data_IF_760415079306
#
_entry.id   IF_760415079306
#
_cell.length_a   1.000
_cell.length_b   1.000
_cell.length_c   1.000
_cell.angle_alpha   90.00
_cell.angle_beta   90.00
_cell.angle_gamma   90.00
#
_symmetry.space_group_name_H-M   'P 1'
#
loop_
_entity.id
_entity.type
_entity.pdbx_description
1 polymer ?
#
# COMPACT_ATOMS: atom_id res chain seq x y z
N UNK A 1 -18.55 -26.05 7.89
CA UNK A 1 -17.18 -25.86 8.51
C UNK A 1 -16.89 -24.81 7.66
N UNK A 2 -16.37 -23.61 8.41
CA UNK A 2 -15.64 -22.73 7.50
C UNK A 2 -14.15 -23.16 7.44
N UNK A 3 -13.63 -23.09 6.23
CA UNK A 3 -12.54 -23.40 5.64
C UNK A 3 -11.15 -22.52 6.67
N UNK A 4 -10.41 -23.46 7.62
CA UNK A 4 -9.22 -22.05 7.92
C UNK A 4 -8.18 -22.52 7.63
N UNK A 5 -8.01 -23.66 6.23
CA UNK A 5 -6.82 -23.82 5.76
C UNK A 5 -5.66 -22.84 5.32
N UNK A 6 -4.43 -22.80 5.83
CA UNK A 6 -3.74 -21.75 5.28
C UNK A 6 -2.75 -22.52 4.34
N UNK A 7 -2.49 -22.31 2.97
CA UNK A 7 -1.86 -22.81 2.19
C UNK A 7 -0.08 -21.41 2.01
N UNK A 8 0.66 -22.57 1.55
CA UNK A 8 2.09 -21.99 1.63
C UNK A 8 1.72 -21.29 -0.26
N UNK A 9 2.29 -20.07 0.16
CA UNK A 9 2.27 -18.98 -1.40
C UNK A 9 3.60 -18.57 -1.95
N UNK A 10 4.16 -18.78 -3.18
CA UNK A 10 4.92 -18.75 -3.62
C UNK A 10 4.79 -17.50 -5.36
N UNK A 11 5.08 -16.64 -4.77
CA UNK A 11 4.84 -15.80 -6.09
C UNK A 11 5.66 -15.81 -7.43
N UNK A 12 4.88 -16.98 -8.72
CA UNK A 12 5.56 -17.33 -9.27
C UNK A 12 4.94 -16.56 -11.37
N UNK A 13 5.37 -15.47 -11.32
CA UNK A 13 4.45 -14.56 -12.54
C UNK A 13 5.18 -15.29 -13.65
N UNK A 14 4.36 -16.08 -14.81
CA UNK A 14 4.54 -16.38 -16.06
C UNK A 14 5.33 -15.38 -16.90
N UNK A 15 5.82 -16.55 -17.73
CA UNK A 15 6.95 -15.55 -18.85
C UNK A 15 6.30 -14.64 -19.78
N UNK A 16 5.27 -15.36 -19.95
CA UNK A 16 3.83 -14.87 -21.10
C UNK A 16 3.39 -13.28 -20.52
N UNK A 17 3.53 -12.64 -19.20
CA UNK A 17 2.64 -11.72 -18.79
C UNK A 17 4.03 -10.97 -18.85
N UNK A 18 5.08 -11.15 -18.14
CA UNK A 18 6.23 -10.32 -18.42
C UNK A 18 6.34 -10.12 -20.21
N UNK A 19 6.23 -10.78 -21.19
CA UNK A 19 6.10 -10.60 -22.51
C UNK A 19 5.29 -9.66 -23.11
N UNK A 20 3.72 -10.06 -22.09
CA UNK A 20 2.71 -8.65 -22.58
C UNK A 20 3.10 -7.25 -21.91
N UNK A 21 3.29 -7.53 -20.87
CA UNK A 21 3.87 -5.79 -20.58
C UNK A 21 4.70 -5.29 -21.39
N UNK A 22 5.53 -6.23 -21.90
CA UNK A 22 6.75 -5.49 -22.63
C UNK A 22 6.49 -5.23 -23.77
N UNK A 23 5.36 -5.91 -24.22
CA UNK A 23 5.12 -5.92 -25.60
C UNK A 23 3.50 -4.39 -25.73
N UNK A 24 3.13 -4.20 -24.34
CA UNK A 24 2.11 -3.09 -24.24
C UNK A 24 3.21 -1.70 -24.11
N UNK A 25 4.44 -1.59 -23.23
CA UNK A 25 4.94 -0.99 -22.81
C UNK A 25 5.67 0.10 -24.37
N UNK A 26 5.93 -1.16 -25.32
CA UNK A 26 6.61 -0.94 -26.78
C UNK A 26 5.40 -0.23 -27.71
N UNK A 27 4.15 -0.59 -27.37
CA UNK A 27 2.93 0.06 -28.16
C UNK A 27 2.77 1.25 -27.38
N UNK A 28 3.07 1.73 -26.38
CA UNK A 28 2.44 3.12 -25.95
C UNK A 28 2.20 3.85 -26.95
N UNK A 29 1.01 4.28 -27.03
CA UNK A 29 0.94 5.53 -27.16
C UNK A 29 0.64 6.78 -26.54
N UNK A 30 1.92 7.37 -26.41
CA UNK A 30 1.80 8.62 -25.82
C UNK A 30 1.00 10.08 -25.93
N UNK A 31 -0.17 10.69 -25.06
CA UNK A 31 -0.33 11.68 -25.21
C UNK A 31 0.44 13.20 -25.41
N UNK A 32 -0.05 13.80 -25.96
CA UNK A 32 1.06 15.22 -26.47
C UNK A 32 0.96 16.02 -24.58
N UNK A 33 2.09 16.56 -24.62
CA UNK A 33 2.53 17.50 -23.26
C UNK A 33 1.32 18.43 -22.98
N UNK A 34 0.58 18.24 -21.79
CA UNK A 34 0.33 19.75 -21.33
C UNK A 34 1.34 21.15 -21.67
N UNK A 35 0.94 22.39 -21.50
CA UNK A 35 2.13 22.77 -21.98
C UNK A 35 2.63 23.55 -19.84
N UNK A 36 4.08 23.34 -20.27
CA UNK A 36 4.92 23.29 -19.13
C UNK A 36 6.05 21.72 -19.23
N UNK A 37 4.90 20.98 -19.51
CA UNK A 37 5.59 19.11 -19.07
C UNK A 37 5.55 18.91 -17.49
N UNK A 38 5.26 19.97 -17.00
CA UNK A 38 6.07 19.65 -15.15
C UNK A 38 4.85 19.32 -14.27
N UNK A 39 5.07 18.71 -12.88
CA UNK A 39 3.82 18.33 -12.17
C UNK A 39 3.00 19.02 -12.10
N UNK A 40 2.64 20.18 -12.23
CA UNK A 40 1.24 21.07 -12.13
C UNK A 40 0.02 20.74 -12.01
N UNK A 41 -0.12 19.42 -13.34
CA UNK A 41 -1.19 19.01 -13.78
C UNK A 41 -1.18 17.67 -13.96
N UNK A 42 0.01 16.71 -13.15
CA UNK A 42 0.21 15.67 -13.03
C UNK A 42 1.38 15.35 -13.38
N UNK A 43 1.70 13.60 -13.75
CA UNK A 43 3.38 13.39 -14.14
C UNK A 43 3.40 13.88 -15.58
N UNK A 44 4.85 14.51 -15.73
CA UNK A 44 5.26 14.81 -16.79
C UNK A 44 5.28 13.80 -17.55
N UNK A 45 5.10 14.07 -19.30
CA UNK A 45 5.36 12.98 -20.04
C UNK A 45 6.90 12.86 -20.40
N UNK A 46 7.52 13.55 -20.60
CA UNK A 46 9.13 13.40 -20.26
C UNK A 46 9.67 12.18 -19.60
N UNK A 47 8.97 13.00 -18.49
CA UNK A 47 9.45 11.59 -16.64
C UNK A 47 9.33 10.62 -16.77
N UNK A 48 7.81 10.27 -17.33
CA UNK A 48 6.60 9.01 -17.34
C UNK A 48 7.80 8.15 -18.19
N UNK A 49 8.13 8.70 -19.74
CA UNK A 49 8.87 7.97 -20.61
C UNK A 49 9.85 7.36 -20.27
N UNK A 50 10.80 8.13 -19.52
CA UNK A 50 12.23 8.00 -18.82
C UNK A 50 11.58 6.88 -17.72
N UNK A 51 10.98 6.73 -17.50
CA UNK A 51 10.79 5.49 -16.48
C UNK A 51 10.05 4.38 -16.62
N UNK A 52 9.44 4.51 -18.08
CA UNK A 52 8.72 3.66 -18.65
C UNK A 52 9.79 2.57 -19.62
N UNK A 53 11.00 3.56 -20.37
CA UNK A 53 11.86 3.00 -20.90
C UNK A 53 12.88 2.09 -19.96
N UNK A 54 13.26 2.71 -18.78
CA UNK A 54 13.52 1.89 -17.54
C UNK A 54 13.00 0.66 -17.46
N UNK A 55 11.46 1.13 -16.97
CA UNK A 55 10.98 -0.42 -16.79
C UNK A 55 10.97 -1.50 -17.97
N UNK A 56 10.82 -1.14 -19.07
CA UNK A 56 10.84 -2.13 -20.32
C UNK A 56 12.41 -2.37 -20.16
N UNK A 57 13.82 -1.77 -20.21
CA UNK A 57 14.57 -2.23 -20.77
C UNK A 57 15.81 -2.29 -19.57
N UNK A 58 15.60 -2.06 -18.07
CA UNK A 58 16.70 -1.84 -17.15
C UNK A 58 16.02 -2.34 -15.80
N UNK A 59 14.59 -2.83 -16.08
CA UNK A 59 14.07 -3.33 -14.57
C UNK A 59 14.13 -4.88 -14.33
N UNK A 60 14.47 -5.34 -13.64
CA UNK A 60 14.13 -7.17 -13.46
C UNK A 60 13.47 -7.53 -12.65
N UNK A 61 12.12 -7.73 -13.37
CA UNK A 61 11.12 -8.51 -12.52
C UNK A 61 11.45 -9.54 -11.74
N UNK A 62 12.18 -10.50 -11.86
CA UNK A 62 12.80 -12.34 -11.36
C UNK A 62 13.78 -11.64 -10.22
N UNK A 63 14.39 -10.34 -10.43
CA UNK A 63 14.71 -10.08 -9.08
C UNK A 63 14.40 -9.48 -8.51
N UNK A 64 12.93 -8.94 -8.33
CA UNK A 64 12.12 -8.27 -7.28
C UNK A 64 11.46 -9.66 -6.93
N UNK A 65 11.22 -10.40 -7.80
CA UNK A 65 9.81 -11.84 -7.21
C UNK A 65 10.74 -12.62 -6.22
N UNK A 66 11.87 -12.62 -6.95
CA UNK A 66 13.34 -13.65 -5.78
C UNK A 66 13.43 -12.95 -4.45
N UNK A 67 13.23 -11.63 -4.00
CA UNK A 67 13.24 -10.42 -3.26
C UNK A 67 12.13 -10.95 -2.34
N UNK A 68 10.94 -10.74 -3.14
CA UNK A 68 9.89 -10.80 -2.01
C UNK A 68 9.25 -12.24 -1.73
N UNK A 69 10.03 -13.11 -2.65
CA UNK A 69 9.85 -14.57 -2.53
C UNK A 69 10.78 -15.81 -1.37
N UNK A 70 11.77 -14.57 -0.46
CA UNK A 70 12.44 -14.68 0.37
C UNK A 70 11.89 -14.65 1.85
N UNK A 71 10.87 -14.20 1.65
CA UNK A 71 9.42 -13.99 3.11
C UNK A 71 8.66 -15.13 2.54
N UNK A 72 8.57 -16.21 3.98
CA UNK A 72 6.95 -17.29 3.70
C UNK A 72 6.06 -16.24 3.39
N UNK A 73 5.06 -16.95 2.16
CA UNK A 73 4.05 -16.12 2.00
C UNK A 73 3.28 -17.17 2.30
N UNK A 74 1.68 -17.45 2.14
CA UNK A 74 0.66 -17.82 2.64
C UNK A 74 -0.47 -17.13 1.79
N UNK A 75 -1.55 -17.94 1.82
CA UNK A 75 -2.91 -17.37 1.35
C UNK A 75 -4.06 -18.40 2.06
N UNK A 76 -4.95 -18.20 2.51
CA UNK A 76 -6.01 -18.36 3.32
C UNK A 76 -7.51 -17.55 2.52
N UNK A 77 -8.61 -18.56 3.21
CA UNK A 77 -9.84 -17.88 2.54
C UNK A 77 -10.74 -17.43 3.93
N UNK A 78 -11.47 -15.90 4.15
CA UNK A 78 -11.60 -15.41 5.47
C UNK A 78 -12.79 -14.73 4.73
N UNK A 79 -14.09 -15.27 5.26
CA UNK A 79 -15.19 -14.86 4.53
C UNK A 79 -15.72 -14.90 3.42
N UNK A 80 -15.43 -15.42 2.85
CA UNK A 80 -15.64 -15.69 0.62
C UNK A 80 -14.28 -15.19 0.20
N UNK A 81 -13.14 -14.61 0.90
CA UNK A 81 -12.47 -13.66 -0.10
C UNK A 81 -11.06 -14.39 0.63
N UNK A 82 -10.53 -14.92 -0.83
CA UNK A 82 -8.78 -14.79 -1.27
C UNK A 82 -7.90 -13.93 -0.29
N UNK A 83 -7.11 -14.12 0.88
CA UNK A 83 -6.76 -13.31 1.23
C UNK A 83 -5.08 -14.20 1.28
N UNK A 84 -4.10 -13.11 0.17
CA UNK A 84 -2.43 -13.02 0.80
C UNK A 84 -2.06 -12.50 1.61
N UNK A 85 -0.68 -13.05 2.64
CA UNK A 85 -0.07 -12.31 3.79
C UNK A 85 1.42 -13.03 3.37
N UNK A 86 2.32 -11.93 3.95
CA UNK A 86 3.42 -12.79 4.75
C UNK A 86 3.81 -12.91 6.06
N UNK A 87 4.06 -13.73 6.65
CA UNK A 87 4.14 -14.43 7.74
C UNK A 87 5.71 -15.01 8.43
N UNK A 88 6.32 -13.95 8.51
CA UNK A 88 7.81 -13.76 8.97
C UNK A 88 7.61 -14.00 10.77
N UNK A 89 8.46 -15.10 11.18
CA UNK A 89 8.62 -15.38 12.68
C UNK A 89 9.81 -14.83 12.66
N UNK A 90 10.09 -13.87 14.28
CA UNK A 90 11.15 -13.06 14.90
C UNK A 90 11.95 -14.47 15.19
N UNK A 91 13.60 -14.27 15.03
CA UNK A 91 13.98 -15.40 16.18
C UNK A 91 14.13 -15.40 17.66
N UNK A 92 13.61 -14.32 18.23
CA UNK A 92 13.37 -14.18 19.41
C UNK A 92 11.93 -15.02 19.85
N UNK A 93 11.50 -15.78 20.87
CA UNK A 93 10.63 -16.11 20.76
C UNK A 93 9.52 -15.34 21.63
N UNK A 94 9.90 -14.58 22.11
CA UNK A 94 8.35 -13.68 23.02
C UNK A 94 8.34 -11.93 22.30
N UNK A 95 9.08 -11.94 21.03
CA UNK A 95 8.14 -11.34 20.29
C UNK A 95 7.14 -11.02 19.94
N UNK A 96 6.75 -9.32 20.12
CA UNK A 96 5.39 -8.56 19.84
C UNK A 96 5.22 -9.63 18.62
N UNK A 97 3.81 -9.88 18.57
CA UNK A 97 3.29 -10.52 17.12
C UNK A 97 2.51 -9.31 16.62
N UNK A 98 2.71 -8.23 15.30
CA UNK A 98 2.42 -7.09 14.87
C UNK A 98 1.87 -7.33 13.15
N UNK A 99 0.68 -6.59 13.15
CA UNK A 99 -0.03 -6.88 11.78
C UNK A 99 0.14 -6.02 11.26
N UNK A 100 0.57 -5.42 9.93
CA UNK A 100 1.72 -4.39 9.12
C UNK A 100 0.04 -4.26 7.71
N UNK A 101 -0.72 -3.43 8.00
CA UNK A 101 -1.89 -3.07 7.06
C UNK A 101 -1.01 -2.14 5.82
N UNK A 102 -0.90 -1.94 4.48
CA UNK A 102 -0.91 -1.15 3.62
C UNK A 102 -2.16 -0.25 3.19
N UNK A 103 -1.81 0.42 2.52
CA UNK A 103 -3.20 1.55 1.94
C UNK A 103 -3.14 1.41 0.00
N UNK A 104 -3.59 2.73 -0.16
CA UNK A 104 -3.17 2.63 -1.41
C UNK A 104 -2.90 4.03 -2.04
N UNK A 105 -1.84 4.12 -3.04
CA UNK A 105 -1.46 2.71 -4.13
C UNK A 105 -0.51 2.08 -3.11
N UNK A 106 -0.33 1.60 -2.18
CA UNK A 106 0.68 0.59 -1.74
C UNK A 106 0.14 -1.04 -1.75
N UNK A 107 1.69 -1.36 -1.41
CA UNK A 107 1.38 -2.94 -1.14
C UNK A 107 2.35 -3.71 -0.41
N UNK A 108 2.28 -4.95 -0.30
CA UNK A 108 3.26 -5.22 0.52
C UNK A 108 4.65 -4.75 0.29
N UNK A 109 5.02 -4.37 -0.59
CA UNK A 109 6.47 -3.84 -1.26
C UNK A 109 6.88 -2.86 -0.37
N UNK A 110 6.02 -2.48 0.32
CA UNK A 110 6.37 -0.76 1.57
C UNK A 110 7.14 -1.76 2.38
N UNK A 111 7.01 -2.77 3.01
CA UNK A 111 7.45 -3.14 4.25
C UNK A 111 8.81 -4.10 4.30
N UNK A 112 8.96 -4.49 2.74
CA UNK A 112 10.20 -5.42 2.85
C UNK A 112 11.43 -5.02 3.46
N UNK A 113 12.03 -3.65 3.37
CA UNK A 113 12.87 -3.06 4.10
C UNK A 113 12.51 -3.49 5.40
N UNK A 114 11.85 -2.99 6.04
CA UNK A 114 11.56 -3.19 7.41
C UNK A 114 11.07 -4.57 8.11
N UNK A 115 10.67 -6.17 7.55
CA UNK A 115 11.35 -6.93 7.59
C UNK A 115 12.26 -6.98 8.62
N UNK A 116 13.50 -7.28 7.89
CA UNK A 116 14.71 -7.60 8.64
C UNK A 116 14.68 -6.78 10.31
N UNK A 117 15.26 -5.26 10.04
CA UNK A 117 15.14 -5.22 11.30
C UNK A 117 13.98 -4.79 12.65
N UNK A 118 12.77 -5.19 11.85
CA UNK A 118 11.67 -5.78 12.89
C UNK A 118 11.83 -6.63 13.38
N UNK A 119 12.21 -7.81 12.61
CA UNK A 119 11.54 -9.57 13.10
C UNK A 119 13.16 -9.84 13.65
N UNK A 120 14.33 -9.09 13.53
CA UNK A 120 15.57 -9.46 13.68
C UNK A 120 16.28 -8.31 14.18
N UNK A 121 15.98 -7.67 15.35
CA UNK A 121 17.04 -6.18 15.52
C UNK A 121 18.18 -6.62 16.30
N UNK A 122 18.30 -7.88 16.76
CA UNK A 122 19.79 -8.30 17.14
C UNK A 122 20.29 -8.30 16.08
N UNK A 123 20.01 -8.55 14.11
CA UNK A 123 21.12 -9.36 13.39
C UNK A 123 21.21 -7.25 12.45
N UNK A 124 20.52 -6.44 12.83
CA UNK A 124 20.33 -5.35 12.63
C UNK A 124 20.87 -3.94 13.72
N UNK A 125 21.54 -4.45 14.71
CA UNK A 125 22.02 -2.71 15.77
C UNK A 125 20.98 -2.62 16.84
N UNK A 126 19.75 -3.40 16.46
CA UNK A 126 18.58 -2.64 17.53
C UNK A 126 18.76 -4.05 19.27
N UNK A 127 17.90 -3.41 20.48
CA UNK A 127 17.57 -4.94 21.04
C UNK A 127 16.68 -6.24 20.95
N UNK A 128 17.01 -6.96 20.74
CA UNK A 128 16.33 -7.97 21.24
C UNK A 128 14.95 -7.70 21.63
N UNK A 129 14.74 -7.49 22.72
CA UNK A 129 13.51 -7.30 23.43
C UNK A 129 12.26 -6.63 22.81
N UNK A 130 13.04 -5.29 21.32
CA UNK A 130 12.17 -4.69 20.65
C UNK A 130 11.69 -5.78 19.37
N UNK A 131 11.90 -6.84 19.73
CA UNK A 131 11.48 -7.62 18.23
C UNK A 131 9.95 -7.99 17.91
N UNK A 132 9.36 -8.37 16.73
CA UNK A 132 8.42 -8.48 16.26
C UNK A 132 8.42 -9.79 15.39
N UNK A 133 7.04 -10.52 15.74
CA UNK A 133 6.70 -11.51 14.33
C UNK A 133 5.47 -10.48 13.42
N UNK A 134 5.93 -10.69 12.54
CA UNK A 134 5.32 -9.80 11.62
C UNK A 134 4.55 -10.33 10.46
N UNK A 135 3.17 -10.01 10.68
CA UNK A 135 2.13 -10.58 9.22
C UNK A 135 1.91 -9.24 8.40
N UNK A 136 2.05 -9.56 7.35
CA UNK A 136 1.77 -8.02 6.31
C UNK A 136 1.06 -8.73 5.24
N UNK A 137 -0.36 -8.84 5.62
CA UNK A 137 -1.45 -8.90 4.41
C UNK A 137 -1.62 -8.10 3.36
N UNK A 138 -2.08 -8.45 2.14
CA UNK A 138 -2.55 -7.66 1.32
C UNK A 138 -3.80 -7.69 1.25
N UNK A 139 -4.20 -6.11 1.22
CA UNK A 139 -5.61 -5.76 1.68
C UNK A 139 -6.51 -6.57 0.57
N UNK A 140 -8.00 -7.08 1.00
CA UNK A 140 -8.75 -7.19 0.12
C UNK A 140 -9.46 -6.67 -1.50
N UNK A 141 -9.33 -7.21 -2.50
CA UNK A 141 -9.01 -6.73 -3.70
C UNK A 141 -7.59 -5.83 -4.08
N UNK A 142 -6.60 -5.97 -3.09
CA UNK A 142 -5.46 -5.68 -4.03
C UNK A 142 -4.08 -6.53 -3.93
N UNK A 143 -3.96 -6.41 -5.36
CA UNK A 143 -2.21 -7.16 -5.45
C UNK A 143 -2.20 -8.71 -5.59
N UNK A 144 -1.75 -9.28 -4.76
CA UNK A 144 -1.95 -10.85 -4.01
C UNK A 144 -2.83 -11.16 -3.55
N UNK A 145 -3.58 -10.37 -3.01
CA UNK A 145 -4.89 -11.29 -2.42
C UNK A 145 -6.19 -10.61 -3.47
N UNK A 146 -5.85 -10.59 -4.35
CA UNK A 146 -6.51 -10.57 -6.19
C UNK A 146 -7.87 -9.49 -5.86
N UNK A 147 -8.74 -9.88 -6.89
CA UNK A 147 -9.94 -9.17 -6.65
C UNK A 147 -10.96 -9.73 -5.64
N UNK A 148 -11.84 -8.48 -5.42
CA UNK A 148 -12.82 -9.08 -4.42
C UNK A 148 -13.78 -10.05 -4.93
N UNK A 149 -14.41 -10.95 -4.14
CA UNK A 149 -15.32 -11.76 -4.57
C UNK A 149 -16.64 -11.70 -4.64
N UNK A 150 -17.14 -10.47 -3.81
CA UNK A 150 -18.36 -9.85 -3.27
C UNK A 150 -18.24 -8.41 -2.87
N UNK A 151 -19.10 -7.73 -2.60
CA UNK A 151 -19.09 -6.40 -2.38
C UNK A 151 -19.20 -5.96 -1.05
N UNK A 152 -18.95 -4.72 -0.75
CA UNK A 152 -18.88 -4.67 1.09
C UNK A 152 -17.71 -4.83 1.75
N UNK A 153 -16.51 -4.89 1.32
CA UNK A 153 -15.45 -4.74 1.81
C UNK A 153 -15.08 -3.43 2.75
N UNK A 154 -15.57 -2.71 3.53
CA UNK A 154 -15.45 -1.85 4.05
C UNK A 154 -14.10 -2.05 5.65
N UNK A 155 -13.77 -1.28 6.14
CA UNK A 155 -12.75 -1.17 7.21
C UNK A 155 -12.81 -1.81 7.72
N UNK A 156 -14.39 -1.79 8.53
CA UNK A 156 -14.55 -3.08 9.65
C UNK A 156 -14.93 -4.33 9.49
N UNK A 157 -15.08 -4.72 8.07
CA UNK A 157 -15.12 -6.13 7.66
C UNK A 157 -13.72 -6.41 7.50
N UNK A 158 -12.78 -5.40 6.90
CA UNK A 158 -11.06 -5.99 7.21
C UNK A 158 -10.65 -5.97 8.13
N UNK A 159 -10.86 -5.21 9.05
CA UNK A 159 -10.52 -5.84 10.52
C UNK A 159 -10.87 -6.97 10.88
N UNK A 160 -12.35 -7.06 10.68
CA UNK A 160 -12.63 -8.58 11.03
C UNK A 160 -11.64 -9.52 10.28
N UNK A 161 -11.41 -9.27 9.00
CA UNK A 161 -10.79 -10.37 8.66
C UNK A 161 -9.38 -10.33 9.25
N UNK A 162 -8.66 -9.33 10.15
CA UNK A 162 -7.69 -9.50 10.39
C UNK A 162 -7.56 -10.20 11.69
N UNK A 163 -8.97 -10.20 12.58
CA UNK A 163 -8.73 -10.73 13.59
C UNK A 163 -8.87 -12.22 13.61
N UNK A 164 -9.71 -13.01 12.85
CA UNK A 164 -9.56 -13.56 11.79
C UNK A 164 -8.39 -14.68 11.65
N UNK A 165 -8.05 -13.76 10.65
CA UNK A 165 -6.20 -14.01 10.54
C UNK A 165 -4.98 -14.64 11.65
N UNK A 166 -5.31 -13.38 12.34
CA UNK A 166 -4.28 -13.42 13.66
C UNK A 166 -4.99 -14.67 14.94
N UNK A 167 -6.05 -15.03 14.84
CA UNK A 167 -6.48 -16.13 15.64
C UNK A 167 -6.10 -17.71 14.55
N UNK A 168 -6.46 -17.56 13.42
CA UNK A 168 -5.80 -18.45 12.79
C UNK A 168 -4.31 -18.85 12.68
N UNK A 169 -3.91 -17.91 12.77
CA UNK A 169 -2.26 -17.91 13.31
C UNK A 169 -2.05 -18.54 15.34
N UNK A 170 -2.91 -18.26 15.80
CA UNK A 170 -2.65 -18.79 16.87
C UNK A 170 -1.83 -17.36 18.00
N UNK A 171 -1.96 -16.09 17.39
CA UNK A 171 -1.93 -15.12 17.87
C UNK A 171 -3.02 -14.50 19.04
N UNK A 172 -2.40 -14.84 19.92
CA UNK A 172 -4.06 -14.17 21.08
C UNK A 172 -3.72 -12.49 21.68
N UNK A 173 -1.94 -12.10 21.76
CA UNK A 173 -1.91 -10.98 21.46
C UNK A 173 -1.13 -10.07 20.77
N UNK A 174 -1.46 -9.17 19.78
CA UNK A 174 -1.32 -8.42 19.00
C UNK A 174 -1.00 -7.34 18.87
N UNK A 175 0.14 -6.39 18.49
CA UNK A 175 -0.09 -4.70 17.82
C UNK A 175 -0.84 -4.31 16.08
N UNK A 176 -1.90 -3.38 16.04
CA UNK A 176 -1.89 -3.66 15.21
C UNK A 176 -1.41 -1.58 14.45
N UNK A 177 -0.78 -2.01 13.30
CA UNK A 177 0.05 -0.75 12.34
C UNK A 177 -0.49 -0.88 10.89
N UNK A 178 -0.86 0.70 10.64
CA UNK A 178 -0.93 0.85 9.14
C UNK A 178 -0.75 2.69 9.03
N UNK A 179 -0.29 2.67 7.66
CA UNK A 179 -0.65 3.82 7.39
C UNK A 179 -1.89 3.79 6.47
N UNK A 180 -1.97 4.82 5.69
CA UNK A 180 -3.36 5.43 4.91
C UNK A 180 -4.98 4.57 5.26
N UNK A 181 -5.51 3.50 4.07
CA UNK A 181 -6.47 2.52 4.36
C UNK A 181 -6.12 1.71 5.60
N UNK A 182 -4.78 1.52 6.11
CA UNK A 182 -4.28 0.70 7.17
C UNK A 182 -4.38 1.16 8.33
N UNK A 183 -4.33 2.93 8.38
CA UNK A 183 -4.48 3.35 9.55
C UNK A 183 -6.19 3.73 9.79
N UNK A 184 -7.07 3.40 8.49
CA UNK A 184 -8.17 3.32 8.82
C UNK A 184 -8.86 1.87 9.51
N UNK A 185 -7.95 1.17 9.24
CA UNK A 185 -8.48 -0.44 9.11
C UNK A 185 -7.73 -1.18 10.51
N UNK A 186 -6.34 -0.28 10.86
CA UNK A 186 -6.21 -0.85 12.14
C UNK A 186 -6.55 -0.04 13.96
N UNK A 187 -7.26 1.10 13.84
CA UNK A 187 -8.21 1.20 14.82
C UNK A 187 -9.51 0.28 15.19
N UNK A 188 -9.74 0.33 14.03
CA UNK A 188 -11.31 -0.67 13.86
C UNK A 188 -11.07 -2.21 14.13
N UNK A 189 -9.69 -2.76 13.53
CA UNK A 189 -9.24 -4.06 14.51
C UNK A 189 -8.88 -3.76 15.94
N UNK A 190 -8.34 -3.12 16.70
CA UNK A 190 -8.76 -2.57 18.08
C UNK A 190 -10.10 -1.84 18.81
N UNK A 191 -10.87 -2.04 17.74
CA UNK A 191 -12.68 -2.13 18.29
C UNK A 191 -13.20 -3.33 18.15
N UNK A 192 -12.93 -4.31 17.30
CA UNK A 192 -13.68 -5.42 16.46
C UNK A 192 -12.96 -6.67 17.75
N UNK A 193 -11.35 -6.17 17.52
CA UNK A 193 -10.82 -7.77 18.78
C UNK A 193 -9.97 -6.62 20.18
N UNK A 194 -10.83 -6.11 21.28
CA UNK A 194 -10.04 -5.09 21.56
C UNK A 194 -9.03 -5.79 22.91
N UNK A 195 -9.56 -7.73 23.11
CA UNK A 195 -9.00 -8.33 24.31
C UNK A 195 -7.61 -8.73 23.19
N UNK A 196 -7.19 -8.99 21.98
CA UNK A 196 -6.61 -9.32 21.74
C UNK A 196 -5.33 -8.24 21.63
N UNK A 197 -5.89 -7.06 20.94
CA UNK A 197 -4.89 -6.13 19.88
C UNK A 197 -4.38 -5.21 21.19
N UNK A 198 -3.09 -5.42 21.77
CA UNK A 198 -2.82 -4.69 22.69
C UNK A 198 -1.87 -3.34 22.20
N UNK A 199 -2.08 -2.93 21.37
CA UNK A 199 -1.81 -1.39 20.60
C UNK A 199 -1.93 -1.17 19.23
N UNK A 200 -2.43 0.40 19.14
CA UNK A 200 -2.29 0.24 17.35
C UNK A 200 -1.29 1.45 17.09
N UNK A 201 -0.87 1.66 16.22
CA UNK A 201 0.08 2.27 15.88
C UNK A 201 -0.14 2.79 14.20
N UNK A 202 -0.66 4.47 14.20
CA UNK A 202 -0.94 4.93 12.33
C UNK A 202 -0.25 6.16 12.69
N UNK A 203 0.81 6.01 11.32
CA UNK A 203 1.29 7.02 10.60
C UNK A 203 0.93 7.50 9.37
N UNK A 204 -0.24 8.18 9.20
CA UNK A 204 -1.03 8.87 8.43
C UNK A 204 -2.30 7.86 7.70
N UNK A 205 -2.81 8.60 7.33
CA UNK A 205 -4.15 7.77 6.78
C UNK A 205 -5.63 8.78 5.95
N UNK A 206 -6.61 8.49 5.59
CA UNK A 206 -7.75 9.19 5.54
C UNK A 206 -8.76 9.13 6.42
N UNK A 207 -8.34 9.35 7.54
CA UNK A 207 -9.60 9.99 8.68
C UNK A 207 -10.47 10.87 8.34
N UNK A 208 -11.26 11.46 9.05
CA UNK A 208 -13.02 11.98 8.74
C UNK A 208 -12.02 13.46 8.67
N UNK A 209 -12.45 13.54 7.29
CA UNK A 209 -11.59 15.34 7.16
C UNK A 209 -12.62 16.17 7.58
N UNK A 210 -12.01 17.52 8.39
CA UNK A 210 -12.83 18.12 8.82
C UNK A 210 -13.93 18.98 8.16
N UNK A 211 -14.80 19.34 8.44
CA UNK A 211 -15.78 20.44 7.19
C UNK A 211 -15.11 21.48 6.70
N UNK A 212 -14.55 21.30 5.92
CA UNK A 212 -13.83 22.66 5.52
C UNK A 212 -14.51 23.68 4.73
N UNK A 213 -14.24 24.90 4.33
CA UNK A 213 -13.29 25.80 5.41
C UNK A 213 -14.07 25.76 7.07
N UNK A 214 -13.04 25.76 7.76
CA UNK A 214 -13.03 25.96 9.23
C UNK A 214 -14.11 27.40 9.55
N UNK A 215 -14.68 27.48 10.71
CA UNK A 215 -15.34 29.07 10.89
C UNK A 215 -13.85 29.86 11.25
N UNK A 216 -13.94 31.00 11.14
CA UNK A 216 -12.68 32.04 11.40
C UNK A 216 -12.48 31.96 13.25
N UNK A 217 -13.39 32.01 13.87
CA UNK A 217 -12.88 31.50 15.32
C UNK A 217 -12.57 30.63 15.74
N UNK A 218 -12.65 29.14 15.02
CA UNK A 218 -12.01 27.77 15.26
C UNK A 218 -10.40 27.98 14.74
N UNK A 219 -10.43 28.82 13.30
CA UNK A 219 -9.12 28.96 12.77
C UNK A 219 -8.28 29.78 13.70
N UNK A 220 -8.56 30.62 13.75
CA UNK A 220 -7.78 31.81 15.15
C UNK A 220 -7.98 30.77 16.48
N UNK A 221 -8.32 30.30 17.04
CA UNK A 221 -8.09 29.23 18.33
C UNK A 221 -6.64 28.55 18.06
N UNK A 222 -6.25 27.99 16.95
CA UNK A 222 -4.93 26.93 16.62
C UNK A 222 -4.09 27.32 16.96
N UNK A 223 -3.26 26.77 16.73
CA UNK A 223 -1.76 27.32 16.50
C UNK A 223 -1.01 27.52 15.17
N UNK A 224 -0.04 27.95 15.01
CA UNK A 224 0.87 28.03 13.63
C UNK A 224 0.67 26.57 12.99
N UNK A 225 1.26 25.65 14.08
CA UNK A 225 1.53 24.21 12.85
C UNK A 225 -0.16 23.82 12.76
N UNK A 226 -1.04 23.61 13.57
CA UNK A 226 -2.65 23.54 13.40
C UNK A 226 -2.98 23.90 12.20
N UNK A 227 -2.50 25.23 11.92
CA UNK A 227 -3.39 26.13 10.61
C UNK A 227 -2.70 25.62 9.86
N UNK A 228 -1.42 25.42 9.99
CA UNK A 228 -0.74 24.78 8.36
C UNK A 228 -1.18 23.61 7.95
N UNK A 229 -1.23 21.91 9.51
CA UNK A 229 -2.19 21.07 8.85
C UNK A 229 -3.55 21.48 8.45
N UNK A 230 -4.58 22.44 8.88
CA UNK A 230 -5.69 22.59 7.67
C UNK A 230 -5.45 22.93 6.76
N UNK A 231 -4.47 24.50 6.71
CA UNK A 231 -4.04 24.43 5.21
C UNK A 231 -3.76 23.86 4.41
N UNK A 232 -2.85 22.39 4.19
CA UNK A 232 -2.75 21.26 3.45
C UNK A 232 -3.90 20.50 3.01
N UNK A 233 -4.62 20.22 4.32
CA UNK A 233 -6.26 19.29 4.24
C UNK A 233 -7.03 20.01 3.29
N UNK A 234 -7.05 21.29 3.08
CA UNK A 234 -7.91 22.35 2.22
C UNK A 234 -6.69 22.10 0.71
N UNK A 235 -5.92 22.53 0.15
CA UNK A 235 -5.01 22.04 -0.43
C UNK A 235 -5.07 20.45 -1.03
N UNK A 236 -5.16 19.86 -0.37
CA UNK A 236 -5.36 18.17 -0.62
C UNK A 236 -6.86 18.11 -1.12
N UNK A 237 -7.91 18.57 -0.78
CA UNK A 237 -9.12 18.77 -1.59
C UNK A 237 -9.25 19.21 -2.45
N UNK A 238 -8.66 20.07 -2.82
CA UNK A 238 -8.63 21.41 -4.11
C UNK A 238 -7.73 20.70 -4.72
N UNK A 239 -6.31 20.00 -4.99
CA UNK A 239 -5.50 19.67 -5.93
C UNK A 239 -5.57 18.33 -6.14
N UNK A 240 -5.78 17.28 -5.15
CA UNK A 240 -5.24 15.85 -4.87
C UNK A 240 -6.27 15.15 -4.96
N UNK A 241 -7.56 15.25 -4.41
CA UNK A 241 -8.59 14.40 -4.32
C UNK A 241 -9.49 14.11 -5.54
N UNK A 242 -9.01 14.36 -6.98
CA UNK A 242 -9.36 13.96 -8.15
C UNK A 242 -9.76 12.11 -8.26
N UNK A 243 -8.20 11.57 -7.26
CA UNK A 243 -8.40 10.14 -7.37
C UNK A 243 -9.22 9.44 -6.71
N UNK A 244 -9.53 10.36 -5.79
CA UNK A 244 -10.57 9.58 -4.29
C UNK A 244 -12.07 9.64 -5.33
N UNK A 245 -12.58 11.08 -5.71
CA UNK A 245 -13.51 11.24 -6.48
C UNK A 245 -14.05 10.00 -7.40
N UNK A 246 -13.44 9.60 -8.05
CA UNK A 246 -13.32 9.16 -9.51
C UNK A 246 -13.48 7.38 -8.56
N UNK A 247 -12.41 6.65 -7.50
CA UNK A 247 -12.30 5.49 -7.44
C UNK A 247 -13.80 5.07 -6.67
N UNK A 248 -13.85 6.50 -5.90
CA UNK A 248 -15.35 5.96 -4.83
C UNK A 248 -16.68 5.68 -5.53
N UNK A 249 -16.61 6.72 -6.92
CA UNK A 249 -18.28 7.00 -7.59
C UNK A 249 -18.17 5.71 -9.27
N UNK A 250 -16.91 5.74 -9.43
CA UNK A 250 -16.96 4.55 -10.73
C UNK A 250 -15.68 4.03 -10.98
N UNK A 251 -15.24 3.02 -9.76
CA UNK A 251 -14.33 2.49 -9.76
C UNK A 251 -13.97 1.27 -10.77
N UNK A 252 -14.82 0.94 -11.67
CA UNK A 252 -14.99 -0.20 -12.74
C UNK A 252 -14.76 0.36 -14.03
N UNK A 253 -15.08 1.61 -14.08
CA UNK A 253 -15.07 3.02 -15.19
C UNK A 253 -13.57 2.51 -15.35
N UNK A 254 -12.99 3.39 -14.62
CA UNK A 254 -11.71 3.97 -14.21
C UNK A 254 -10.60 2.34 -14.32
N UNK A 255 -11.27 1.68 -13.81
CA UNK A 255 -10.37 0.36 -14.12
C UNK A 255 -10.02 -0.59 -15.37
N UNK A 256 -11.13 -0.43 -16.24
CA UNK A 256 -10.45 -0.92 -17.66
C UNK A 256 -9.55 0.07 -18.08
N UNK A 257 -9.50 1.22 -18.12
CA UNK A 257 -7.99 1.89 -18.68
C UNK A 257 -6.88 1.46 -17.68
N UNK A 258 -6.95 1.74 -16.15
CA UNK A 258 -5.57 0.76 -15.87
C UNK A 258 -5.00 -0.35 -16.14
N UNK A 259 -6.02 -1.08 -16.05
CA UNK A 259 -5.73 -2.88 -16.38
C UNK A 259 -5.40 -3.05 -17.85
N UNK A 260 -5.84 -1.72 -18.95
CA UNK A 260 -5.40 -2.44 -20.48
C UNK A 260 -3.78 -1.68 -20.52
N UNK A 261 -3.50 -0.60 -19.97
CA UNK A 261 -2.42 0.16 -20.22
C UNK A 261 -1.35 0.24 -18.80
N UNK A 262 -0.24 -0.20 -19.33
CA UNK A 262 0.56 -0.15 -18.03
C UNK A 262 1.42 1.13 -17.68
N UNK A 263 0.90 1.96 -18.97
CA UNK A 263 1.67 3.30 -18.57
C UNK A 263 0.58 4.48 -18.15
N UNK A 264 -0.55 3.96 -18.17
CA UNK A 264 -1.70 4.51 -17.29
C UNK A 264 -1.82 4.24 -16.02
N UNK A 265 -1.77 3.09 -15.60
CA UNK A 265 -1.34 2.28 -14.05
C UNK A 265 0.12 3.02 -13.69
N UNK A 266 1.37 3.24 -14.40
CA UNK A 266 2.40 3.74 -13.76
C UNK A 266 2.31 5.24 -13.61
N UNK A 267 1.71 6.25 -14.69
CA UNK A 267 1.71 7.58 -14.77
C UNK A 267 0.24 7.90 -13.14
N UNK A 268 -0.92 6.56 -12.79
CA UNK A 268 -1.82 6.51 -11.75
C UNK A 268 -1.40 6.73 -10.64
N UNK A 269 0.37 5.95 -10.24
CA UNK A 269 0.25 5.29 -8.69
C UNK A 269 1.78 6.90 -8.88
N UNK A 270 2.54 7.01 -9.56
CA UNK A 270 3.20 8.12 -10.02
C UNK A 270 3.29 9.42 -9.25
N UNK A 271 1.95 9.80 -9.79
CA UNK A 271 1.54 11.11 -9.23
C UNK A 271 0.95 11.13 -7.82
N UNK A 272 1.37 10.10 -7.31
CA UNK A 272 0.87 10.24 -5.55
C UNK A 272 2.52 9.80 -4.74
N UNK A 273 2.98 9.04 -5.65
CA UNK A 273 4.62 8.42 -4.55
C UNK A 273 5.32 10.14 -4.86
N UNK A 274 5.22 11.46 -6.10
CA UNK A 274 5.27 12.49 -6.04
C UNK A 274 4.88 13.45 -4.91
N UNK A 275 3.77 12.89 -5.10
CA UNK A 275 3.10 14.13 -4.03
C UNK A 275 3.33 13.95 -2.63
N UNK A 276 3.57 12.72 -2.18
CA UNK A 276 2.93 12.06 -0.68
C UNK A 276 4.56 11.31 -0.12
N UNK A 277 5.90 11.66 -1.16
CA UNK A 277 7.02 11.47 -0.46
C UNK A 277 7.49 12.58 0.06
N UNK A 278 8.64 12.47 1.38
CA UNK A 278 9.06 13.64 1.94
C UNK A 278 10.66 13.24 1.23
N UNK A 279 11.05 14.60 0.36
CA UNK A 279 10.70 16.08 0.44
C UNK A 279 9.37 16.08 -0.79
N UNK A 280 8.10 16.76 -0.83
CA UNK A 280 7.59 16.89 -1.81
C UNK A 280 7.90 17.35 -2.79
N UNK A 281 9.11 18.16 -3.02
CA UNK A 281 9.44 18.81 -4.33
C UNK A 281 10.59 17.92 -5.18
N UNK A 282 11.40 16.70 -3.99
CA UNK A 282 11.92 15.72 -4.88
C UNK A 282 11.53 14.88 -5.83
N UNK A 283 11.95 14.46 -6.78
CA UNK A 283 11.18 13.34 -7.79
C UNK A 283 11.45 11.99 -7.03
N UNK A 284 10.16 11.26 -7.47
CA UNK A 284 10.31 9.98 -6.43
C UNK A 284 10.98 8.77 -6.74
N UNK A 285 12.21 9.13 -7.74
CA UNK A 285 13.21 8.27 -7.72
C UNK A 285 14.24 8.13 -7.08
N UNK A 286 14.11 9.93 -6.61
CA UNK A 286 15.47 10.44 -5.77
C UNK A 286 15.63 10.14 -4.32
N UNK A 287 14.19 9.37 -3.78
CA UNK A 287 13.69 9.02 -2.51
C UNK A 287 12.99 7.66 -2.40
N UNK A 288 12.83 7.24 -3.28
CA UNK A 288 12.67 6.08 -3.25
C UNK A 288 12.89 5.04 -4.23
N UNK A 289 13.81 4.48 -4.12
CA UNK A 289 14.53 3.71 -5.77
C UNK A 289 13.43 3.32 -6.80
N UNK A 290 13.95 3.24 -7.90
CA UNK A 290 13.24 3.10 -9.02
C UNK A 290 12.69 1.47 -9.08
N UNK A 291 13.28 0.73 -8.82
CA UNK A 291 13.25 -0.70 -8.77
C UNK A 291 11.93 -0.91 -7.58
N UNK A 292 12.39 -0.41 -6.43
CA UNK A 292 11.10 -0.31 -5.47
C UNK A 292 9.87 0.21 -6.31
N UNK A 293 9.85 1.44 -6.88
CA UNK A 293 8.34 2.03 -7.75
C UNK A 293 7.78 1.40 -8.35
N UNK A 294 8.61 0.73 -9.18
CA UNK A 294 8.34 -0.38 -10.33
C UNK A 294 7.59 -1.66 -10.12
N UNK A 295 8.38 -2.25 -8.59
CA UNK A 295 7.95 -3.07 -7.89
C UNK A 295 6.58 -3.39 -7.13
N UNK A 296 6.42 -1.85 -6.71
CA UNK A 296 5.22 -1.91 -5.95
C UNK A 296 4.01 -1.42 -7.38
N UNK A 297 4.04 -1.03 -8.49
CA UNK A 297 3.02 -0.37 -9.69
C UNK A 297 2.93 -1.81 -10.02
N UNK A 298 4.25 -2.67 -10.33
CA UNK A 298 3.89 -3.99 -10.68
C UNK A 298 2.96 -5.04 -9.87
N UNK A 299 3.30 -5.27 -8.55
CA UNK A 299 2.34 -6.23 -7.06
C UNK A 299 1.02 -5.38 -7.48
N UNK A 300 0.42 -4.31 -7.97
CA UNK A 300 -0.81 -4.03 -7.56
C UNK A 300 -1.55 -4.29 -8.74
N UNK A 301 -1.33 -4.32 -10.02
CA UNK A 301 -1.74 -4.37 -11.31
C UNK A 301 -2.17 -6.16 -11.47
#
# INVERSE_FOLDING_TARGET
MENTQITPFRLDVPQSELDDLNARLDATRWPAALPGDDWDTGVPVAWLRGLAEYWRDGYDWRAQEREINRYPQFTTEIGGQRIHFLHVRSPEPDALPLVLTHGWPGSVVEFLDLIGPLSDPRAHGGDPADAFHLVVPSLPGFGLSGPVAEAGWDTARTARAWAELMRRLGYERYGARGGDIGAAVSPELGRVAPENTVGVHVNGGPGPMPPLPLPEEELASLTGLERDRVARIEAFMQEEFGYIAIQSTRPQTLGYGLADSPVAQLGWIMDKFREWTHPRKALPDEVVDRDRLLTNTSSTG
#
